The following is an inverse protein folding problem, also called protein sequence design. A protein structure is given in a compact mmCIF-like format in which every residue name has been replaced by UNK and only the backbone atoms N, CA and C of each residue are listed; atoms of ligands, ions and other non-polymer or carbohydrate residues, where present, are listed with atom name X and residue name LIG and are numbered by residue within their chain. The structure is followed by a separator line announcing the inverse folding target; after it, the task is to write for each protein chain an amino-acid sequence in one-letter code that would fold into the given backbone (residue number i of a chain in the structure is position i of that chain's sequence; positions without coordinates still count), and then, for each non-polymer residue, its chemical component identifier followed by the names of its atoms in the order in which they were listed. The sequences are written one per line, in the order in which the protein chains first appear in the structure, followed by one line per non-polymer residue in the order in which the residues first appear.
data_IF_567493116611
#
_entry.id   IF_567493116611
#
_cell.length_a   1.000
_cell.length_b   1.000
_cell.length_c   1.000
_cell.angle_alpha   90.00
_cell.angle_beta   90.00
_cell.angle_gamma   90.00
#
_symmetry.space_group_name_H-M   'P 1'
#
loop_
_entity.id
_entity.type
_entity.pdbx_description
1 polymer ?
#
# COMPACT_ATOMS: atom_id res chain seq x y z
N UNK A 1 -7.37 15.26 2.50
CA UNK A 1 -5.92 14.90 2.37
C UNK A 1 -4.96 15.48 1.59
N UNK A 2 -3.88 15.45 1.87
CA UNK A 2 -2.30 15.94 0.86
C UNK A 2 -2.17 14.76 0.66
N UNK A 3 -0.93 15.20 -0.07
CA UNK A 3 -0.01 14.17 -0.95
C UNK A 3 1.07 13.78 0.05
N UNK A 4 1.42 14.15 0.87
CA UNK A 4 2.46 13.76 2.19
C UNK A 4 1.33 12.90 3.41
N UNK A 5 0.21 13.16 3.92
CA UNK A 5 -0.52 12.36 4.44
C UNK A 5 -0.84 11.15 3.28
N UNK A 6 -1.59 11.24 2.66
CA UNK A 6 -1.69 10.26 1.48
C UNK A 6 -0.17 9.49 1.79
N UNK A 7 0.93 9.68 1.65
CA UNK A 7 1.89 8.50 1.49
C UNK A 7 1.94 7.72 2.90
N UNK A 8 1.60 8.95 4.18
CA UNK A 8 1.60 7.99 5.29
C UNK A 8 0.75 7.03 5.40
N UNK A 9 -0.42 7.10 4.93
CA UNK A 9 -1.67 5.96 5.03
C UNK A 9 -1.23 5.07 4.15
N UNK A 10 -0.70 5.19 3.23
CA UNK A 10 -0.63 3.99 1.89
C UNK A 10 0.73 3.25 2.63
N UNK A 11 1.64 3.67 3.42
CA UNK A 11 2.55 3.32 3.91
C UNK A 11 2.15 2.10 4.69
N UNK A 12 1.39 2.63 5.08
CA UNK A 12 0.47 1.03 6.29
C UNK A 12 -0.57 0.48 5.71
N UNK A 13 -1.04 0.68 4.79
CA UNK A 13 -2.03 0.02 3.90
C UNK A 13 -1.79 -1.24 3.36
N UNK A 14 -2.42 -2.63 3.89
CA UNK A 14 -2.12 -4.14 3.48
C UNK A 14 -3.36 -4.13 2.41
N UNK A 15 -2.96 -4.68 1.35
CA UNK A 15 -3.85 -4.97 0.20
C UNK A 15 -4.69 -6.21 0.75
N UNK A 16 -5.74 -6.53 0.81
CA UNK A 16 -6.71 -7.26 1.13
C UNK A 16 -7.18 -7.66 2.25
N UNK A 17 -6.83 -6.33 3.47
CA UNK A 17 -6.99 -6.81 4.23
C UNK A 17 -8.43 -5.26 4.57
N UNK A 18 -9.31 -5.00 5.81
CA UNK A 18 -9.71 -4.04 6.20
C UNK A 18 -9.71 -2.26 5.79
N UNK A 19 -8.49 -2.49 5.47
CA UNK A 19 -7.74 -1.20 4.75
C UNK A 19 -8.35 -0.53 3.74
N UNK A 20 -8.53 -2.08 3.03
CA UNK A 20 -9.41 -1.47 1.39
C UNK A 20 -10.64 -0.79 1.65
N UNK A 21 -11.51 -1.45 3.01
CA UNK A 21 -12.77 -0.94 3.05
C UNK A 21 -12.78 0.41 3.82
N UNK A 22 -11.38 1.48 4.32
CA UNK A 22 -11.91 1.93 5.09
C UNK A 22 -12.05 3.11 3.97
N UNK A 23 -12.95 4.11 4.27
CA UNK A 23 -12.94 5.59 3.38
C UNK A 23 -11.63 6.18 3.25
N UNK A 24 -10.71 6.15 4.19
CA UNK A 24 -9.53 7.27 4.35
C UNK A 24 -8.33 6.70 3.44
N UNK A 25 -8.31 5.43 3.23
CA UNK A 25 -7.15 4.52 1.98
C UNK A 25 -7.95 4.98 0.83
N UNK A 26 -9.30 4.67 0.78
CA UNK A 26 -10.12 5.26 -0.27
C UNK A 26 -9.66 6.74 -0.66
N UNK A 27 -10.04 7.59 -0.17
CA UNK A 27 -9.99 8.72 -0.35
C UNK A 27 -7.79 9.32 -0.79
N UNK A 28 -7.12 8.32 -0.08
CA UNK A 28 -5.75 8.32 -0.39
C UNK A 28 -5.44 7.95 -1.84
N UNK A 29 -6.04 6.71 -2.19
CA UNK A 29 -5.79 5.78 -3.70
C UNK A 29 -6.25 6.75 -4.50
N UNK A 30 -6.99 7.88 -4.32
CA UNK A 30 -7.87 8.81 -5.39
C UNK A 30 -6.70 10.00 -5.31
N UNK A 31 -5.94 10.31 -4.42
CA UNK A 31 -4.68 11.00 -4.61
C UNK A 31 -3.44 10.34 -5.62
N UNK A 32 -3.41 9.10 -5.54
CA UNK A 32 -2.28 8.83 -6.13
C UNK A 32 -2.70 8.55 -7.73
N UNK A 33 -3.80 8.15 -7.69
CA UNK A 33 -4.38 8.77 -9.66
C UNK A 33 -4.37 9.75 -10.04
N UNK A 34 -4.43 11.18 -9.34
CA UNK A 34 -3.76 12.06 -9.63
C UNK A 34 -2.73 12.75 -9.86
N UNK A 35 -1.88 12.42 -8.96
CA UNK A 35 -0.28 12.95 -8.92
C UNK A 35 0.75 11.47 -8.78
N UNK A 36 1.22 11.84 -10.46
CA UNK A 36 2.02 10.57 -10.85
C UNK A 36 3.07 10.75 -9.94
N UNK A 37 3.97 11.24 -9.56
CA UNK A 37 4.72 11.18 -8.61
C UNK A 37 4.70 10.12 -7.30
N UNK A 38 3.22 10.81 -6.97
CA UNK A 38 2.89 9.36 -6.33
C UNK A 38 2.07 8.16 -6.38
N UNK A 39 1.68 8.01 -7.85
CA UNK A 39 1.44 7.06 -8.29
C UNK A 39 2.75 6.21 -8.47
N UNK A 40 3.67 6.59 -9.07
CA UNK A 40 5.19 5.49 -9.40
C UNK A 40 6.03 5.31 -7.86
N UNK A 41 5.84 6.13 -6.72
CA UNK A 41 5.88 5.94 -5.32
C UNK A 41 5.55 4.64 -5.04
N UNK A 42 3.75 4.82 -5.49
CA UNK A 42 2.70 4.09 -4.67
C UNK A 42 2.96 2.06 -5.19
N UNK A 43 3.31 2.02 -6.50
CA UNK A 43 3.69 0.90 -7.25
C UNK A 43 4.61 0.59 -6.76
N UNK A 44 6.10 1.33 -6.60
CA UNK A 44 7.16 1.04 -6.30
C UNK A 44 6.80 -0.03 -4.44
N UNK A 45 5.83 0.81 -3.75
CA UNK A 45 5.51 0.30 -2.28
C UNK A 45 5.13 -1.35 -2.65
N UNK A 46 4.19 -1.31 -3.71
CA UNK A 46 3.37 -2.29 -3.81
C UNK A 46 3.78 -3.53 -4.05
N UNK A 47 5.11 -3.19 -5.57
CA UNK A 47 5.69 -4.53 -5.85
C UNK A 47 7.17 -5.24 -5.04
N UNK A 48 7.48 -4.34 -3.87
CA UNK A 48 7.83 -4.34 -2.44
C UNK A 48 7.53 -5.76 -1.80
N UNK A 49 6.11 -5.28 -1.55
CA UNK A 49 5.30 -5.73 -0.60
C UNK A 49 4.68 -7.20 -1.26
N UNK A 50 4.69 -6.97 -2.63
CA UNK A 50 4.59 -8.51 -3.35
C UNK A 50 5.50 -9.43 -2.85
N UNK A 51 6.62 -8.86 -3.18
CA UNK A 51 8.18 -9.63 -3.20
C UNK A 51 8.34 -9.84 -1.74
N UNK A 52 8.22 -9.45 -0.79
CA UNK A 52 8.24 -9.56 0.93
C UNK A 52 7.28 -10.32 0.63
N UNK A 53 5.63 -10.37 0.61
CA UNK A 53 4.88 -11.83 0.51
C UNK A 53 5.48 -12.76 0.45
N UNK A 54 6.03 -12.86 -0.93
CA UNK A 54 6.50 -14.23 -1.87
C UNK A 54 7.81 -14.84 -0.97
N UNK A 55 8.33 -14.07 -0.45
CA UNK A 55 9.52 -14.87 0.58
C UNK A 55 9.31 -14.91 1.85
N UNK A 56 8.17 -14.55 2.91
CA UNK A 56 7.59 -14.79 3.45
C UNK A 56 6.65 -16.32 3.45
N UNK A 57 6.03 -16.68 2.88
CA UNK A 57 5.39 -17.47 2.02
C UNK A 57 5.95 -19.03 1.99
N UNK A 58 7.45 -18.57 1.69
CA UNK A 58 8.40 -19.44 1.36
C UNK A 58 8.91 -20.03 3.03
N UNK A 59 9.14 -19.23 3.93
CA UNK A 59 9.22 -19.61 5.55
C UNK A 59 7.78 -20.51 6.40
N UNK A 60 8.05 -21.76 6.18
CA UNK A 60 6.96 -22.39 7.27
C UNK A 60 6.74 -21.86 8.21
N UNK A 61 5.62 -21.64 9.30
CA UNK A 61 5.39 -21.64 10.08
C UNK A 61 6.21 -22.44 11.29
N UNK A 62 7.38 -21.52 12.15
CA UNK A 62 7.97 -22.76 13.07
C UNK A 62 6.45 -22.93 13.93
N UNK A 63 6.21 -24.28 14.17
CA UNK A 63 5.10 -25.29 14.94
C UNK A 63 6.29 -24.87 16.49
#
# INVERSE_FOLDING_TARGET
MDNAEAKQLLQVFRHGTEDSRDPIFREALTRVERDSALEAWFRQEQDFDALMVAMFREVPPKK
#
